data_IF_823225825193
#
_entry.id   IF_823225825193
#
_cell.length_a   1.000
_cell.length_b   1.000
_cell.length_c   1.000
_cell.angle_alpha   90.00
_cell.angle_beta   90.00
_cell.angle_gamma   90.00
#
_symmetry.space_group_name_H-M   'P 1'
#
loop_
_entity.id
_entity.type
_entity.pdbx_description
1 polymer ?
#
# COMPACT_ATOMS: atom_id res chain seq x y z
N UNK A 1 -4.97 15.53 14.89
CA UNK A 1 -3.92 14.37 14.75
C UNK A 1 -3.13 14.54 13.27
N UNK A 2 -2.00 14.43 13.22
CA UNK A 2 -1.14 14.28 11.73
C UNK A 2 -0.65 12.66 11.87
N UNK A 3 -0.79 11.45 11.15
CA UNK A 3 -0.36 10.44 10.93
C UNK A 3 0.87 10.69 9.33
N UNK A 4 2.22 10.10 9.78
CA UNK A 4 3.15 10.47 8.75
C UNK A 4 3.34 8.93 8.46
N UNK A 5 3.55 8.60 7.23
CA UNK A 5 3.68 7.24 6.38
C UNK A 5 5.09 7.24 6.51
N UNK A 6 6.42 6.40 6.76
CA UNK A 6 7.22 6.13 5.92
C UNK A 6 7.40 5.69 4.49
N UNK A 7 7.93 6.50 3.78
CA UNK A 7 7.57 5.82 2.44
C UNK A 7 8.91 4.92 1.60
N UNK A 8 9.10 4.89 0.62
CA UNK A 8 10.10 4.07 0.04
C UNK A 8 10.20 2.25 0.64
N UNK A 9 9.02 1.97 1.03
CA UNK A 9 9.41 0.55 1.42
C UNK A 9 8.86 -0.47 0.62
N UNK A 10 9.72 -0.20 -0.68
CA UNK A 10 9.16 -0.81 -1.64
C UNK A 10 9.93 -2.37 -1.85
N UNK A 11 11.00 -2.33 -1.11
CA UNK A 11 11.71 -3.65 -0.72
C UNK A 11 11.23 -4.36 0.68
N UNK A 12 10.80 -5.38 0.62
CA UNK A 12 10.09 -6.48 2.02
C UNK A 12 10.86 -5.94 2.89
N UNK A 13 12.25 -5.83 3.27
CA UNK A 13 13.41 -5.82 4.64
C UNK A 13 12.40 -4.19 4.98
N UNK A 14 12.65 -3.23 3.79
CA UNK A 14 12.14 -2.32 4.77
C UNK A 14 10.79 -1.90 5.42
N UNK A 15 9.79 -2.35 4.57
CA UNK A 15 8.28 -2.85 5.17
C UNK A 15 8.02 -3.41 6.24
N UNK A 16 9.50 -4.61 6.44
CA UNK A 16 9.30 -5.18 7.46
C UNK A 16 9.98 -4.35 8.72
N UNK A 17 10.83 -3.87 8.37
CA UNK A 17 11.58 -2.68 8.91
C UNK A 17 10.55 -2.04 10.20
N UNK A 18 10.13 -1.25 9.51
CA UNK A 18 8.96 0.04 9.70
C UNK A 18 7.93 -0.71 10.62
N UNK A 19 7.48 -1.88 10.06
CA UNK A 19 6.31 -2.39 10.76
C UNK A 19 6.59 -2.99 11.88
N UNK A 20 7.26 -3.72 11.69
CA UNK A 20 8.15 -3.93 13.50
C UNK A 20 8.67 -2.83 14.49
N UNK A 21 8.86 -1.71 13.77
CA UNK A 21 8.95 -0.76 14.84
C UNK A 21 7.52 0.00 15.04
N UNK A 22 6.73 -0.44 14.75
CA UNK A 22 5.19 -0.33 15.05
C UNK A 22 4.78 1.54 14.26
N UNK A 23 5.61 1.87 13.27
CA UNK A 23 5.29 3.19 12.65
C UNK A 23 4.46 2.88 11.29
N UNK A 24 3.27 3.62 10.85
CA UNK A 24 2.49 3.59 9.81
C UNK A 24 3.59 3.63 8.74
N UNK A 25 3.69 2.96 7.70
CA UNK A 25 3.94 2.36 6.84
C UNK A 25 3.34 2.63 5.31
N UNK A 26 4.15 3.40 3.90
CA UNK A 26 3.52 3.44 2.90
C UNK A 26 4.13 2.36 1.59
N UNK A 27 2.90 2.09 1.10
CA UNK A 27 3.03 1.04 -0.16
C UNK A 27 2.62 1.45 -1.49
N UNK A 28 3.60 1.19 -2.53
CA UNK A 28 2.91 1.29 -4.22
C UNK A 28 2.26 -0.11 -4.40
N UNK A 29 1.08 0.13 -4.79
CA UNK A 29 0.29 -1.30 -5.29
C UNK A 29 1.18 -2.26 -5.89
N UNK A 30 1.53 -1.75 -6.91
CA UNK A 30 2.31 -2.37 -8.07
C UNK A 30 3.59 -3.54 -7.44
N UNK A 31 4.11 -2.41 -6.15
CA UNK A 31 5.43 -3.56 -5.50
C UNK A 31 4.50 -4.46 -3.93
N UNK A 32 3.87 -4.85 -4.48
CA UNK A 32 3.14 -6.03 -3.53
C UNK A 32 3.35 -6.81 -3.97
N UNK A 33 4.52 -8.08 -3.58
CA UNK A 33 4.44 -9.47 -3.76
C UNK A 33 3.58 -9.76 -2.69
N UNK A 34 3.96 -11.14 -2.53
CA UNK A 34 3.13 -12.10 -1.87
C UNK A 34 3.93 -11.87 -0.59
N UNK A 35 5.68 -11.94 -0.41
CA UNK A 35 6.29 -11.34 0.35
C UNK A 35 5.90 -10.71 1.31
N UNK A 36 5.41 -9.40 0.44
CA UNK A 36 5.06 -7.83 1.62
C UNK A 36 3.61 -8.03 1.86
N UNK A 37 2.78 -8.49 0.84
CA UNK A 37 1.25 -8.57 1.54
C UNK A 37 1.13 -9.63 2.72
N UNK A 38 1.86 -10.81 2.98
CA UNK A 38 1.73 -11.29 4.18
C UNK A 38 2.40 -10.65 5.65
N UNK A 39 3.26 -9.68 4.89
CA UNK A 39 3.74 -9.09 6.02
C UNK A 39 3.00 -7.48 6.76
N UNK A 40 2.51 -7.06 5.34
CA UNK A 40 1.03 -6.44 5.29
C UNK A 40 -0.07 -6.74 6.48
N UNK A 41 -0.73 -7.77 6.18
CA UNK A 41 -1.58 -8.67 7.34
C UNK A 41 -1.05 -9.02 8.53
N UNK A 42 0.08 -9.33 8.90
CA UNK A 42 0.91 -9.40 10.22
C UNK A 42 0.93 -7.89 10.32
N UNK A 43 1.34 -6.74 9.71
CA UNK A 43 1.28 -5.65 10.62
C UNK A 43 -0.04 -5.08 11.09
N UNK A 44 -0.92 -4.88 9.95
CA UNK A 44 -2.25 -4.76 10.36
C UNK A 44 -2.55 -5.08 11.60
N UNK A 45 -2.70 -6.65 11.87
CA UNK A 45 -3.39 -7.91 13.12
C UNK A 45 -2.65 -6.86 14.28
N UNK A 46 -0.88 -6.47 14.17
CA UNK A 46 -0.42 -5.93 15.31
C UNK A 46 -0.72 -4.33 15.20
N UNK A 47 -1.94 -3.90 14.55
CA UNK A 47 -2.46 -2.41 14.80
C UNK A 47 -1.32 -1.47 14.23
N UNK A 48 -0.81 -1.37 13.12
CA UNK A 48 -0.16 -0.57 12.25
C UNK A 48 -0.95 0.01 11.26
N UNK A 49 -0.56 1.25 11.12
CA UNK A 49 -1.37 1.61 9.76
C UNK A 49 -0.70 1.86 8.31
N UNK A 50 -1.59 1.35 7.53
CA UNK A 50 -0.92 1.08 6.35
C UNK A 50 -1.26 1.94 5.45
N UNK A 51 -0.60 2.73 4.34
CA UNK A 51 -1.10 3.15 3.72
C UNK A 51 -0.41 2.44 1.66
N UNK A 52 -1.75 2.79 1.23
CA UNK A 52 -1.47 1.63 -0.29
C UNK A 52 -1.61 2.70 -1.30
N UNK A 53 -0.59 3.11 -2.20
CA UNK A 53 -1.01 4.06 -3.01
C UNK A 53 -1.05 3.50 -4.36
N UNK A 54 -2.26 3.73 -5.21
CA UNK A 54 -2.49 3.07 -6.37
C UNK A 54 -1.07 3.36 -7.35
N UNK A 55 -0.20 3.93 -7.33
CA UNK A 55 1.18 4.31 -8.21
C UNK A 55 0.77 5.20 -9.60
N UNK A 56 -0.08 5.59 -9.49
CA UNK A 56 -0.73 6.54 -10.98
C UNK A 56 0.05 7.66 -11.20
N UNK A 57 1.24 8.36 -10.29
CA UNK A 57 1.71 9.67 -10.30
C UNK A 57 3.28 9.06 -11.35
N UNK A 58 3.53 8.22 -10.69
CA UNK A 58 4.96 7.43 -11.07
C UNK A 58 4.76 6.56 -12.34
N UNK A 59 3.71 5.95 -12.69
CA UNK A 59 3.21 5.80 -14.20
C UNK A 59 2.99 6.74 -15.21
N UNK A 60 2.21 7.88 -14.58
CA UNK A 60 1.93 9.03 -15.20
C UNK A 60 3.46 10.12 -15.91
N UNK A 61 4.34 9.89 -14.93
CA UNK A 61 5.84 10.80 -15.07
C UNK A 61 6.58 9.81 -16.11
N UNK A 62 6.18 8.79 -16.04
CA UNK A 62 6.87 7.31 -17.08
C UNK A 62 6.17 7.17 -18.55
N UNK A 63 4.97 7.37 -18.34
CA UNK A 63 4.26 7.43 -19.99
C UNK A 63 3.46 6.43 -19.44
N UNK A 64 3.46 5.43 -18.51
CA UNK A 64 2.53 4.13 -18.57
C UNK A 64 1.11 4.14 -18.05
N UNK A 65 0.30 3.55 -18.82
CA UNK A 65 -0.61 3.37 -17.97
C UNK A 65 -1.03 2.35 -16.57
N UNK A 66 -1.66 2.95 -15.35
CA UNK A 66 -2.03 1.82 -14.61
C UNK A 66 -3.60 1.23 -15.02
N UNK A 67 -3.31 -0.15 -14.69
CA UNK A 67 -4.52 -1.19 -14.69
C UNK A 67 -4.85 -0.83 -13.95
N UNK A 68 -6.12 0.05 -13.84
CA UNK A 68 -6.89 0.05 -11.99
C UNK A 68 -7.81 -1.07 -11.87
N UNK A 69 -8.46 -2.10 -12.93
CA UNK A 69 -9.27 -3.32 -12.22
C UNK A 69 -7.74 -4.34 -11.36
N UNK A 70 -6.49 -4.30 -12.01
CA UNK A 70 -5.43 -4.83 -11.15
C UNK A 70 -5.50 -4.06 -9.73
N UNK A 71 -5.27 -3.06 -9.71
CA UNK A 71 -5.37 -2.11 -8.30
C UNK A 71 -6.30 -2.23 -7.50
N UNK A 72 -7.80 -2.56 -7.75
CA UNK A 72 -8.80 -2.67 -7.24
C UNK A 72 -8.99 -4.05 -6.66
N UNK A 73 -8.62 -4.65 -7.50
CA UNK A 73 -8.48 -6.48 -7.70
C UNK A 73 -8.23 -6.40 -5.86
N UNK A 74 -6.01 -6.08 -6.07
CA UNK A 74 -5.35 -5.94 -5.10
C UNK A 74 -5.63 -5.37 -3.84
N UNK A 75 -6.53 -4.26 -4.01
CA UNK A 75 -7.31 -3.32 -2.55
C UNK A 75 -8.52 -4.19 -2.12
N UNK A 76 -9.15 -5.09 -2.88
CA UNK A 76 -10.19 -5.91 -1.97
C UNK A 76 -9.41 -6.97 -1.38
N UNK A 77 -8.60 -8.03 -2.29
CA UNK A 77 -8.24 -8.88 -1.14
C UNK A 77 -7.12 -8.13 0.08
N UNK A 78 -6.75 -7.01 -0.05
CA UNK A 78 -6.30 -6.51 1.28
C UNK A 78 -7.46 -6.20 1.83
N UNK A 79 -7.96 -5.60 1.87
CA UNK A 79 -9.40 -5.70 3.37
C UNK A 79 -9.65 -6.98 3.38
N UNK A 80 -9.98 -8.10 2.33
CA UNK A 80 -10.60 -9.26 3.13
C UNK A 80 -9.48 -10.09 4.16
N UNK A 81 -8.02 -9.66 3.35
CA UNK A 81 -7.48 -10.62 4.24
C UNK A 81 -6.65 -9.91 6.11
N UNK A 82 -7.29 -8.29 6.07
CA UNK A 82 -6.82 -7.78 7.18
C UNK A 82 -7.83 -7.86 8.08
N UNK A 83 -7.71 -8.47 9.35
CA UNK A 83 -8.40 -8.20 11.15
C UNK A 83 -8.73 -6.31 11.09
N UNK A 84 -8.27 -5.50 11.02
CA UNK A 84 -8.24 -3.75 11.06
C UNK A 84 -8.45 -3.22 9.75
N UNK A 85 -9.33 -3.54 8.88
CA UNK A 85 -9.05 -2.64 7.43
C UNK A 85 -9.62 -1.66 7.65
N UNK A 86 -10.15 -1.07 8.82
CA UNK A 86 -10.10 0.49 9.22
C UNK A 86 -8.48 1.36 9.37
N UNK A 87 -7.35 0.89 9.56
CA UNK A 87 -6.17 0.77 9.64
C UNK A 87 -5.35 0.51 8.28
N UNK A 88 -6.18 0.78 7.21
CA UNK A 88 -6.01 0.76 5.50
C UNK A 88 -6.13 1.79 5.42
N UNK A 89 -5.15 2.99 4.45
CA UNK A 89 -5.53 3.79 3.95
C UNK A 89 -5.32 3.75 2.33
N UNK A 90 -6.41 2.83 1.74
CA UNK A 90 -5.94 2.72 0.05
C UNK A 90 -6.24 4.31 -0.72
N UNK A 91 -5.15 4.38 -1.32
CA UNK A 91 -5.33 5.56 -2.12
C UNK A 91 -5.36 5.09 -3.79
N UNK A 92 -7.05 5.48 -4.70
CA UNK A 92 -6.71 5.64 -5.94
C UNK A 92 -6.58 7.17 -6.65
N UNK A 93 -5.74 6.99 -7.36
CA UNK A 93 -5.45 8.40 -8.05
C UNK A 93 -5.75 8.26 -9.83
N UNK A 94 -7.07 8.55 -9.77
CA UNK A 94 -7.18 8.22 -11.58
C UNK A 94 -7.01 9.76 -12.20
N UNK A 95 -6.18 10.41 -12.94
CA UNK A 95 -6.07 11.40 -13.71
C UNK A 95 -6.56 11.05 -15.15
N UNK A 96 -8.13 12.17 -15.25
CA UNK A 96 -8.07 12.18 -16.53
C UNK A 96 -7.68 13.02 -17.48
N UNK A 97 -7.02 12.40 -18.51
CA UNK A 97 -6.60 13.00 -19.36
C UNK A 97 -7.70 13.76 -20.60
N UNK A 98 -7.81 15.23 -19.81
CA UNK A 98 -8.51 16.07 -20.90
C UNK A 98 -7.21 17.09 -21.28
#
# INVERSE_FOLDING_TARGET
MITAFGSGASAPADFKGFARAGHPVGVVVQEIGAGVFAAMVEANRNGVQIFVDSGAYTAFTKGRRVDFDAVLDKYARLVDACERPELLHLVARMSSAT
#
